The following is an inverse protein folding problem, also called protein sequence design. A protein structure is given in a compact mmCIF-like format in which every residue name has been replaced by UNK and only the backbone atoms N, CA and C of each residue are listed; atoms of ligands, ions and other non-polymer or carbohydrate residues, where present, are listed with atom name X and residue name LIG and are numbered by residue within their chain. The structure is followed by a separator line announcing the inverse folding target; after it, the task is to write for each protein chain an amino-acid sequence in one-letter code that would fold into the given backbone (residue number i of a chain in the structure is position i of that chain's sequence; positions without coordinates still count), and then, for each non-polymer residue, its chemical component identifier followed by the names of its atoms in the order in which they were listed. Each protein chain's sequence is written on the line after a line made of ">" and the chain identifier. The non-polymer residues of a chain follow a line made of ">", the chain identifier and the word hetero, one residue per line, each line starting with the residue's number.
data_IF_165421947684
#
_entry.id   IF_165421947684
#
_cell.length_a   1.000
_cell.length_b   1.000
_cell.length_c   1.000
_cell.angle_alpha   90.00
_cell.angle_beta   90.00
_cell.angle_gamma   90.00
#
_symmetry.space_group_name_H-M   'P 1'
#
loop_
_entity.id
_entity.type
_entity.pdbx_description
1 polymer ?
#
# COMPACT_ATOMS: atom_id res chain seq x y z
N UNK A 1 70.29 -9.35 -48.16
CA UNK A 1 69.19 -9.26 -48.54
C UNK A 1 68.15 -9.78 -47.60
N UNK A 2 67.27 -8.98 -46.88
CA UNK A 2 66.33 -8.58 -45.74
C UNK A 2 64.53 -8.78 -46.16
N UNK A 3 63.90 -9.58 -46.26
CA UNK A 3 62.39 -9.51 -46.82
C UNK A 3 61.86 -8.70 -45.60
N UNK A 4 60.78 -8.05 -46.45
CA UNK A 4 60.15 -6.83 -45.87
C UNK A 4 59.08 -7.79 -45.26
N UNK A 5 58.66 -7.77 -44.13
CA UNK A 5 57.68 -8.11 -43.37
C UNK A 5 56.40 -7.16 -43.47
N UNK A 6 55.28 -7.46 -43.31
CA UNK A 6 53.72 -6.93 -44.20
C UNK A 6 53.51 -6.22 -42.80
N UNK A 7 53.51 -4.67 -42.05
CA UNK A 7 53.10 -4.03 -41.14
C UNK A 7 51.45 -4.38 -41.03
N UNK A 8 51.08 -5.07 -40.14
CA UNK A 8 50.12 -4.92 -40.24
C UNK A 8 49.03 -3.75 -39.10
N UNK A 9 48.84 -2.43 -39.84
CA UNK A 9 48.22 -1.63 -39.31
C UNK A 9 46.88 -2.10 -38.80
N UNK A 10 46.29 -1.93 -37.64
CA UNK A 10 45.20 -2.07 -36.53
C UNK A 10 44.66 -0.30 -36.31
N UNK A 11 43.41 0.31 -36.84
CA UNK A 11 43.09 1.46 -36.09
C UNK A 11 41.61 1.30 -35.04
N UNK A 12 42.34 1.96 -34.51
CA UNK A 12 41.51 2.18 -32.60
C UNK A 12 40.09 3.31 -33.12
N UNK A 13 39.28 2.86 -32.93
CA UNK A 13 38.49 4.31 -32.56
C UNK A 13 38.41 4.56 -31.21
N UNK A 14 39.21 5.60 -30.23
CA UNK A 14 38.57 5.52 -29.20
C UNK A 14 37.69 7.05 -29.02
N UNK A 15 36.53 6.62 -28.43
CA UNK A 15 35.38 7.40 -28.27
C UNK A 15 35.75 7.81 -26.86
N UNK A 16 35.48 8.99 -26.38
CA UNK A 16 35.38 9.97 -24.71
C UNK A 16 33.50 9.18 -24.65
N UNK A 17 33.56 8.77 -23.85
CA UNK A 17 32.11 8.52 -23.16
C UNK A 17 32.22 9.15 -21.51
N UNK A 18 33.00 9.97 -21.39
CA UNK A 18 32.69 10.62 -19.70
C UNK A 18 31.77 11.63 -19.66
N UNK A 19 31.31 12.32 -20.66
CA UNK A 19 29.87 12.79 -20.78
C UNK A 19 28.57 12.18 -20.72
N UNK A 20 28.72 11.41 -21.15
CA UNK A 20 28.10 10.45 -21.09
C UNK A 20 27.41 9.55 -19.66
N UNK A 21 28.65 8.53 -19.50
CA UNK A 21 28.66 8.53 -17.88
C UNK A 21 28.31 9.64 -16.84
N UNK A 22 28.53 10.78 -17.16
CA UNK A 22 28.15 11.94 -16.18
C UNK A 22 26.67 11.93 -16.30
N UNK A 23 26.46 12.34 -17.27
CA UNK A 23 24.80 12.69 -17.84
C UNK A 23 23.68 11.55 -17.17
N UNK A 24 24.43 9.41 -17.32
CA UNK A 24 23.52 9.12 -17.21
C UNK A 24 23.97 8.45 -15.54
N UNK A 25 24.70 8.86 -14.88
CA UNK A 25 24.54 9.13 -12.89
C UNK A 25 24.10 10.31 -12.59
N UNK A 26 23.40 11.18 -13.51
CA UNK A 26 23.33 12.57 -12.94
C UNK A 26 21.15 12.02 -13.37
N UNK A 27 20.69 12.10 -14.21
CA UNK A 27 19.67 11.14 -14.54
C UNK A 27 19.60 10.21 -13.49
N UNK A 28 20.20 8.80 -12.94
CA UNK A 28 19.70 8.49 -12.16
C UNK A 28 19.63 9.12 -10.05
N UNK A 29 20.48 9.96 -10.60
CA UNK A 29 20.85 10.53 -8.59
C UNK A 29 18.97 11.38 -9.00
N UNK A 30 18.86 11.68 -10.19
CA UNK A 30 17.74 12.75 -10.13
C UNK A 30 16.29 11.86 -9.95
N UNK A 31 16.01 10.40 -10.75
CA UNK A 31 15.04 9.76 -10.59
C UNK A 31 14.93 9.17 -8.83
N UNK A 32 16.37 9.03 -8.29
CA UNK A 32 16.18 8.30 -6.74
C UNK A 32 15.78 9.89 -6.10
N UNK A 33 16.55 10.72 -6.19
CA UNK A 33 15.74 11.78 -5.61
C UNK A 33 14.17 12.40 -6.01
N UNK A 34 13.45 12.65 -7.24
CA UNK A 34 12.17 11.90 -7.53
C UNK A 34 10.99 11.15 -6.98
N UNK A 35 11.86 9.89 -6.87
CA UNK A 35 11.10 8.74 -5.88
C UNK A 35 11.35 8.90 -4.45
N UNK A 36 12.40 9.63 -3.91
CA UNK A 36 11.79 9.56 -2.38
C UNK A 36 11.19 11.01 -2.23
N UNK A 37 11.01 11.71 -3.03
CA UNK A 37 10.08 13.12 -2.37
C UNK A 37 8.70 13.01 -2.85
N UNK A 38 8.27 11.81 -3.83
CA UNK A 38 7.06 11.37 -3.97
C UNK A 38 6.78 10.44 -2.72
N UNK A 39 7.56 9.43 -2.53
CA UNK A 39 7.82 8.73 -0.89
C UNK A 39 7.13 10.08 0.07
N UNK A 40 8.46 10.50 0.71
CA UNK A 40 7.95 11.87 1.26
C UNK A 40 6.82 12.84 1.36
N UNK A 41 6.01 12.55 0.63
CA UNK A 41 4.75 13.38 0.04
C UNK A 41 3.62 12.24 0.73
N UNK A 42 3.55 10.90 -0.03
CA UNK A 42 2.90 10.34 0.59
C UNK A 42 2.89 10.04 1.82
N UNK A 43 3.82 10.09 2.86
CA UNK A 43 3.91 9.72 3.75
C UNK A 43 3.36 10.83 4.59
N UNK A 44 3.55 12.05 4.04
CA UNK A 44 2.94 13.48 4.51
C UNK A 44 1.38 13.60 4.52
N UNK A 45 1.06 13.18 3.33
CA UNK A 45 -0.44 12.63 3.18
C UNK A 45 -1.16 11.88 4.49
N UNK A 46 -0.77 10.97 4.56
CA UNK A 46 -1.12 9.61 5.59
C UNK A 46 -0.72 10.19 6.52
N UNK A 47 0.22 11.04 7.21
CA UNK A 47 0.37 11.58 8.72
C UNK A 47 -0.93 12.62 8.84
N UNK A 48 -0.97 13.40 7.49
CA UNK A 48 -2.18 14.62 7.94
C UNK A 48 -3.73 14.43 8.23
N UNK A 49 -3.57 13.00 7.83
CA UNK A 49 -5.06 12.42 8.12
C UNK A 49 -4.78 11.74 9.30
N UNK A 50 -4.24 11.26 10.01
CA UNK A 50 -3.80 10.78 11.51
C UNK A 50 -4.01 12.22 12.22
N UNK A 51 -3.95 13.36 11.98
CA UNK A 51 -4.62 14.12 12.31
C UNK A 51 -5.45 14.35 12.85
N UNK A 52 -6.18 14.14 11.97
CA UNK A 52 -8.15 14.27 12.08
C UNK A 52 -8.64 13.50 12.93
N UNK A 53 -7.83 11.98 12.64
CA UNK A 53 -8.02 11.39 13.30
C UNK A 53 -7.31 10.82 14.23
N UNK A 54 -7.18 11.10 15.41
CA UNK A 54 -6.59 11.12 16.72
C UNK A 54 -6.23 9.89 17.18
N UNK A 55 -6.90 8.63 16.85
CA UNK A 55 -6.49 7.41 17.27
C UNK A 55 -6.09 6.49 16.10
N UNK A 56 -5.45 6.96 15.26
CA UNK A 56 -5.07 6.56 13.95
C UNK A 56 -3.65 6.57 13.63
N UNK A 57 -2.63 7.21 14.71
CA UNK A 57 -1.46 7.53 14.47
C UNK A 57 -0.92 6.14 14.45
N UNK A 58 0.34 6.42 13.27
CA UNK A 58 0.67 5.10 12.80
C UNK A 58 0.21 4.10 12.24
N UNK A 59 -0.87 4.36 12.28
CA UNK A 59 -1.83 3.41 11.49
C UNK A 59 -1.74 3.22 9.73
N UNK A 60 -1.65 3.81 9.18
CA UNK A 60 -1.53 4.14 7.72
C UNK A 60 -0.74 3.33 7.66
N UNK A 61 0.64 3.48 8.36
CA UNK A 61 2.36 3.31 8.43
C UNK A 61 1.85 0.87 8.56
N UNK A 62 0.96 1.31 9.79
CA UNK A 62 1.21 -0.42 10.32
C UNK A 62 0.63 -1.20 9.08
N UNK A 63 -0.17 -0.57 8.76
CA UNK A 63 -1.12 -0.97 7.46
C UNK A 63 -0.22 -1.55 6.27
N UNK A 64 0.22 -0.19 5.76
CA UNK A 64 1.61 -0.38 4.74
C UNK A 64 2.05 -1.24 5.37
N UNK A 65 3.09 -1.58 6.25
CA UNK A 65 4.12 -2.39 6.84
C UNK A 65 3.67 -3.98 6.36
N UNK A 66 2.44 -4.67 7.13
CA UNK A 66 2.26 -5.58 7.54
C UNK A 66 1.38 -6.02 5.62
N UNK A 67 0.60 -5.13 4.61
CA UNK A 67 0.14 -4.85 3.24
C UNK A 67 1.59 -5.48 2.45
N UNK A 68 2.87 -4.51 3.14
CA UNK A 68 3.82 -4.99 2.15
C UNK A 68 4.72 -6.13 2.11
N UNK A 69 4.15 -6.57 3.65
CA UNK A 69 4.83 -8.04 4.44
C UNK A 69 4.30 -9.18 3.16
N UNK A 70 2.80 -8.95 3.59
CA UNK A 70 1.86 -9.57 2.66
C UNK A 70 2.21 -10.25 1.29
N UNK A 71 2.33 -9.07 0.71
CA UNK A 71 2.46 -8.89 -0.81
C UNK A 71 3.93 -9.95 -1.31
N UNK A 72 4.97 -9.63 -0.57
CA UNK A 72 6.41 -10.30 -0.65
C UNK A 72 6.60 -11.35 -0.26
N UNK A 73 5.46 -11.99 1.04
CA UNK A 73 5.14 -13.64 1.12
C UNK A 73 4.89 -14.20 -0.29
N UNK A 74 3.59 -13.45 -0.37
CA UNK A 74 3.29 -13.87 -1.81
C UNK A 74 4.00 -13.94 -3.16
N UNK A 75 5.18 -13.51 -3.12
CA UNK A 75 6.15 -13.49 -4.24
C UNK A 75 5.75 -12.95 -5.28
N UNK A 76 4.94 -11.49 -5.12
CA UNK A 76 4.56 -10.36 -5.95
C UNK A 76 5.77 -10.05 -6.62
N UNK A 77 5.52 -9.58 -7.99
CA UNK A 77 6.33 -8.53 -8.53
C UNK A 77 6.46 -7.13 -7.90
N UNK A 78 7.96 -6.17 -8.03
CA UNK A 78 8.57 -5.11 -6.83
C UNK A 78 7.20 -4.17 -7.13
N UNK A 79 6.45 -4.49 -8.33
CA UNK A 79 5.52 -3.12 -9.05
C UNK A 79 4.38 -3.15 -8.23
N UNK A 80 3.95 -4.59 -8.09
CA UNK A 80 2.86 -4.91 -7.10
C UNK A 80 2.85 -4.45 -5.94
N UNK A 81 3.98 -5.12 -5.00
CA UNK A 81 4.65 -4.36 -4.05
C UNK A 81 4.28 -3.23 -4.00
N UNK A 82 4.96 -2.06 -4.48
CA UNK A 82 5.04 -0.62 -4.66
C UNK A 82 3.62 0.00 -4.60
N UNK A 83 2.90 -0.91 -5.43
CA UNK A 83 0.97 -0.42 -5.53
C UNK A 83 0.51 -0.17 -3.88
N UNK A 84 1.08 -1.75 -3.76
CA UNK A 84 0.10 -2.01 -2.68
C UNK A 84 0.63 -1.12 -1.28
N UNK A 85 2.05 -1.27 -1.19
CA UNK A 85 2.66 -0.06 -0.43
C UNK A 85 2.09 1.61 -0.49
N UNK A 86 1.92 2.54 -1.78
CA UNK A 86 1.34 3.57 -1.68
C UNK A 86 0.06 3.65 -1.37
N UNK A 87 -0.75 2.34 -1.77
CA UNK A 87 -2.00 2.83 -1.30
C UNK A 87 -2.62 2.13 0.21
N UNK A 88 -1.50 1.57 0.69
CA UNK A 88 -1.62 0.99 2.17
C UNK A 88 -1.92 2.50 2.94
N UNK A 89 -0.96 3.34 2.58
CA UNK A 89 -0.19 4.80 3.42
C UNK A 89 -1.20 5.88 2.92
N UNK A 90 -2.12 5.69 2.29
CA UNK A 90 -3.52 6.94 1.71
C UNK A 90 -4.86 6.20 1.67
N UNK A 91 -5.07 5.01 2.20
CA UNK A 91 -6.38 4.17 1.66
C UNK A 91 -7.70 4.96 2.57
N UNK A 92 -7.06 5.57 3.59
CA UNK A 92 -8.08 6.58 4.10
C UNK A 92 -8.11 8.04 3.82
N UNK A 93 -7.74 8.70 3.26
CA UNK A 93 -7.47 10.32 2.79
C UNK A 93 -8.74 10.54 2.71
N UNK A 94 -9.61 9.80 2.15
CA UNK A 94 -11.25 9.90 2.04
C UNK A 94 -11.54 10.82 3.50
N UNK A 95 -11.28 10.31 4.66
CA UNK A 95 -11.47 10.61 6.01
C UNK A 95 -11.59 12.32 6.29
N UNK A 96 -10.67 12.76 5.53
CA UNK A 96 -10.67 14.23 5.46
C UNK A 96 -11.97 14.88 5.30
N UNK A 97 -12.99 14.17 4.57
CA UNK A 97 -14.04 14.83 4.00
C UNK A 97 -15.29 14.39 5.35
N UNK A 98 -14.96 13.41 6.77
CA UNK A 98 -15.77 13.29 7.86
C UNK A 98 -15.69 14.14 8.73
N UNK A 99 -16.93 14.55 8.96
CA UNK A 99 -16.77 15.37 10.62
C UNK A 99 -15.53 14.98 11.63
N UNK A 100 -14.92 15.54 12.34
CA UNK A 100 -14.00 14.78 13.37
C UNK A 100 -14.78 14.38 14.35
N UNK A 101 -16.20 15.24 14.70
CA UNK A 101 -16.88 14.44 16.07
C UNK A 101 -17.35 13.41 15.62
N UNK A 102 -17.58 12.79 14.12
CA UNK A 102 -18.06 11.57 14.07
C UNK A 102 -16.55 10.24 14.16
N UNK A 103 -15.48 10.70 13.65
CA UNK A 103 -14.16 10.14 13.59
C UNK A 103 -14.23 9.93 15.14
N UNK A 104 -14.08 10.67 16.09
CA UNK A 104 -13.51 10.53 17.54
C UNK A 104 -14.51 10.27 18.67
N UNK A 105 -16.01 10.05 17.64
CA UNK A 105 -16.91 9.58 18.68
C UNK A 105 -16.39 8.05 20.03
N UNK A 106 -16.19 8.53 21.06
CA UNK A 106 -16.42 7.66 21.81
C UNK A 106 -17.10 6.45 22.28
N UNK A 107 -17.74 6.16 21.37
CA UNK A 107 -19.46 5.04 21.42
C UNK A 107 -19.27 4.74 20.21
N UNK A 108 -20.48 3.53 19.58
CA UNK A 108 -21.12 3.37 18.58
C UNK A 108 -21.62 3.99 18.08
N UNK A 109 -21.14 4.33 16.70
CA UNK A 109 -21.97 4.78 15.33
C UNK A 109 -23.28 4.21 15.35
N UNK A 110 -24.17 5.33 14.99
CA UNK A 110 -25.34 5.50 14.69
C UNK A 110 -25.17 4.44 12.93
N UNK A 111 -26.07 4.54 12.14
CA UNK A 111 -26.34 3.71 11.33
C UNK A 111 -26.32 5.21 10.17
N UNK A 112 -26.66 5.89 10.39
CA UNK A 112 -26.00 7.13 9.67
C UNK A 112 -24.91 7.76 9.78
N UNK A 113 -24.55 7.54 10.77
CA UNK A 113 -22.85 7.90 11.08
C UNK A 113 -22.01 6.83 9.92
N UNK A 114 -22.46 5.89 11.09
CA UNK A 114 -21.59 5.16 9.80
C UNK A 114 -21.32 4.58 8.22
N UNK A 115 -22.62 5.04 7.89
CA UNK A 115 -22.46 5.54 6.14
C UNK A 115 -21.85 6.67 5.80
N UNK A 116 -21.95 7.60 6.49
CA UNK A 116 -21.28 8.56 6.12
C UNK A 116 -19.75 8.51 6.14
N UNK A 117 -19.09 7.66 6.91
CA UNK A 117 -17.97 6.87 7.20
C UNK A 117 -17.93 5.97 5.72
N UNK A 118 -18.64 5.13 5.36
CA UNK A 118 -18.69 4.54 4.34
C UNK A 118 -18.56 5.24 3.17
N UNK A 119 -18.20 6.41 2.77
CA UNK A 119 -17.88 7.45 1.73
C UNK A 119 -16.15 7.30 1.67
N UNK A 120 -15.71 7.36 2.42
CA UNK A 120 -14.32 7.82 2.35
C UNK A 120 -13.66 6.68 1.32
N UNK A 121 -13.72 5.32 0.69
CA UNK A 121 -13.47 5.38 0.06
C UNK A 121 -13.15 5.46 -1.50
N UNK A 122 -14.60 6.57 -1.90
CA UNK A 122 -14.82 7.07 -2.75
C UNK A 122 -14.28 8.73 -2.62
N UNK A 123 -14.58 9.15 -1.78
CA UNK A 123 -13.74 10.11 -1.53
C UNK A 123 -12.17 10.63 -1.89
N UNK A 124 -11.93 9.45 -1.26
CA UNK A 124 -9.74 9.01 -1.89
C UNK A 124 -9.77 9.07 -2.77
N UNK A 125 -10.97 7.78 -3.91
CA UNK A 125 -10.87 8.10 -5.26
C UNK A 125 -10.83 9.62 -5.93
N UNK A 126 -11.87 10.10 -5.39
CA UNK A 126 -12.04 11.62 -6.24
C UNK A 126 -10.84 12.92 -6.10
N UNK A 127 -10.49 12.38 -4.86
CA UNK A 127 -8.29 12.60 -4.16
C UNK A 127 -8.19 12.43 -5.18
N UNK A 128 -7.63 11.50 -5.42
CA UNK A 128 -6.60 10.55 -5.77
C UNK A 128 -5.98 10.17 -7.35
N UNK A 129 -7.67 9.91 -7.98
CA UNK A 129 -7.72 9.91 -9.44
C UNK A 129 -7.14 11.03 -10.52
N UNK A 130 -6.65 11.85 -10.29
CA UNK A 130 -5.91 13.15 -11.39
C UNK A 130 -4.84 12.64 -10.94
N UNK A 131 -4.39 11.98 -9.72
CA UNK A 131 -2.44 11.91 -9.89
C UNK A 131 -2.07 10.73 -11.04
N UNK A 132 -1.20 10.47 -12.01
CA UNK A 132 -0.37 9.72 -12.68
C UNK A 132 -0.11 9.02 -11.68
N UNK A 133 -0.18 7.74 -11.22
CA UNK A 133 0.63 6.38 -10.75
C UNK A 133 0.98 5.74 -12.11
N UNK A 134 2.02 5.00 -11.95
CA UNK A 134 1.98 3.86 -12.51
C UNK A 134 0.97 2.59 -13.04
N UNK A 135 0.63 2.73 -11.63
CA UNK A 135 -0.74 1.44 -11.12
C UNK A 135 -1.29 2.17 -11.06
N UNK A 136 -3.02 1.65 -10.72
CA UNK A 136 -4.07 2.41 -10.91
C UNK A 136 -4.48 2.31 -9.21
N UNK A 137 -3.57 3.58 -8.46
CA UNK A 137 -3.75 3.58 -7.06
C UNK A 137 -5.03 4.04 -6.50
N UNK A 138 -5.90 4.98 -7.28
CA UNK A 138 -7.13 5.36 -7.05
C UNK A 138 -7.89 4.22 -6.93
N UNK A 139 -7.96 3.26 -7.93
CA UNK A 139 -9.05 1.90 -7.94
C UNK A 139 -8.99 1.15 -6.81
N UNK A 140 -7.18 0.83 -6.24
CA UNK A 140 -7.04 -0.20 -5.73
C UNK A 140 -7.48 0.33 -3.97
N UNK A 141 -7.34 1.87 -3.95
CA UNK A 141 -8.13 2.70 -2.37
C UNK A 141 -9.34 2.53 -2.67
N UNK A 142 -10.18 2.85 -3.72
CA UNK A 142 -11.67 2.56 -3.47
C UNK A 142 -12.21 1.23 -3.46
N UNK A 143 -11.55 0.44 -3.69
CA UNK A 143 -12.12 -0.92 -3.61
C UNK A 143 -10.89 -1.73 -2.35
N UNK A 144 -10.92 -0.86 -0.90
CA UNK A 144 -9.91 -1.64 0.07
C UNK A 144 -11.02 -2.33 1.21
N UNK A 145 -12.12 -1.36 1.09
CA UNK A 145 -13.68 -2.30 2.18
C UNK A 145 -14.45 -3.51 1.22
N UNK A 146 -14.18 -3.58 0.01
CA UNK A 146 -14.55 -4.72 -0.79
C UNK A 146 -14.34 -5.87 0.07
N UNK A 147 -15.62 -7.05 -0.49
CA UNK A 147 -15.40 -8.42 0.09
C UNK A 147 -15.91 -8.85 -0.55
N UNK A 148 -15.27 -10.75 -0.80
CA UNK A 148 -15.06 -11.40 -1.98
C UNK A 148 -16.67 -12.02 -2.01
N UNK A 149 -17.55 -11.87 -1.54
CA UNK A 149 -18.76 -11.84 -1.45
C UNK A 149 -19.77 -10.86 -1.81
N UNK A 150 -19.38 -10.08 -1.81
CA UNK A 150 -19.89 -8.71 -2.18
C UNK A 150 -20.64 -8.00 -1.26
N UNK A 151 -20.89 -8.47 -0.01
CA UNK A 151 -20.93 -7.80 1.35
C UNK A 151 -19.78 -6.36 1.57
N UNK A 152 -19.69 -5.94 0.75
CA UNK A 152 -18.26 -5.02 0.67
C UNK A 152 -19.15 -3.81 0.44
N UNK A 153 -18.22 -2.75 0.41
CA UNK A 153 -18.68 -1.05 -0.31
C UNK A 153 -17.13 -0.53 -0.86
N UNK A 154 -17.47 0.39 -1.80
CA UNK A 154 -18.53 1.38 -1.98
C UNK A 154 -19.55 0.21 -3.36
N UNK A 155 -19.14 -0.57 -3.77
CA UNK A 155 -19.08 -1.16 -5.23
C UNK A 155 -19.98 -2.41 -4.87
N UNK A 156 -19.91 -3.09 -4.27
CA UNK A 156 -19.81 -4.54 -4.05
C UNK A 156 -19.41 -5.55 -4.95
N UNK A 157 -18.68 -5.41 -4.91
CA UNK A 157 -17.38 -5.88 -6.38
C UNK A 157 -17.31 -7.72 -5.10
N UNK A 158 -16.82 -8.61 -6.15
CA UNK A 158 -17.49 -9.81 -6.14
C UNK A 158 -15.87 -10.59 -6.60
N UNK A 159 -15.15 -11.04 -5.44
CA UNK A 159 -13.70 -12.40 -5.98
C UNK A 159 -12.95 -11.68 -6.84
N UNK A 160 -12.74 -11.76 -7.89
CA UNK A 160 -11.25 -11.07 -9.08
C UNK A 160 -12.21 -9.56 -9.68
N UNK A 161 -12.90 -9.37 -9.59
CA UNK A 161 -14.03 -8.07 -9.63
C UNK A 161 -12.72 -6.90 -9.04
N UNK A 162 -11.90 -7.34 -7.48
CA UNK A 162 -11.68 -6.87 -6.55
C UNK A 162 -10.09 -6.88 -7.10
N UNK A 163 -8.92 -5.62 -6.90
CA UNK A 163 -7.92 -5.83 -7.63
C UNK A 163 -7.51 -6.49 -6.42
N UNK A 164 -6.20 -7.72 -6.28
CA UNK A 164 -5.01 -7.78 -5.49
C UNK A 164 -4.61 -7.39 -3.97
N UNK A 165 -4.27 -5.82 -4.83
CA UNK A 165 -3.64 -4.90 -4.06
C UNK A 165 -4.68 -4.60 -2.80
N UNK A 166 -6.11 -4.69 -3.06
CA UNK A 166 -6.88 -3.74 -2.41
C UNK A 166 -7.49 -5.27 -1.37
N UNK A 167 -7.26 -6.28 -1.66
CA UNK A 167 -7.93 -7.49 -1.14
C UNK A 167 -6.28 -8.06 0.14
N UNK A 168 -5.35 -7.11 -0.12
CA UNK A 168 -4.20 -7.34 0.92
C UNK A 168 -4.18 -5.86 1.69
N UNK A 169 -4.71 -5.31 1.32
CA UNK A 169 -4.99 -4.02 2.11
C UNK A 169 -6.41 -4.18 3.17
N UNK A 170 -6.91 -4.94 2.83
CA UNK A 170 -8.42 -4.98 3.24
C UNK A 170 -8.20 -6.23 4.30
N UNK A 171 -6.95 -6.92 4.27
CA UNK A 171 -6.74 -7.55 5.45
C UNK A 171 -5.63 -7.18 6.14
N UNK A 172 -4.41 -6.35 6.13
CA UNK A 172 -3.79 -5.68 6.86
C UNK A 172 -4.78 -5.13 7.90
N UNK A 173 -5.51 -3.81 7.25
CA UNK A 173 -6.31 -2.98 7.60
C UNK A 173 -7.08 -3.90 8.88
N UNK A 174 -7.71 -5.09 8.51
CA UNK A 174 -8.52 -5.83 9.86
C UNK A 174 -7.76 -6.29 10.99
N UNK A 175 -6.25 -6.71 10.70
CA UNK A 175 -5.43 -6.69 11.14
C UNK A 175 -4.84 -5.53 12.15
N UNK A 176 -4.14 -5.05 11.90
CA UNK A 176 -3.43 -3.75 12.67
C UNK A 176 -5.15 -3.29 13.32
N UNK A 177 -6.35 -3.16 12.78
CA UNK A 177 -7.35 -2.01 13.48
C UNK A 177 -7.55 -2.95 15.04
N UNK A 178 -7.66 -4.87 14.58
CA UNK A 178 -7.91 -5.36 15.91
C UNK A 178 -6.78 -5.78 16.68
N UNK A 179 -5.34 -5.04 16.31
CA UNK A 179 -4.59 -5.88 17.39
C UNK A 179 -4.31 -4.51 17.58
N UNK A 180 -4.41 -3.45 17.23
CA UNK A 180 -3.86 -1.66 17.91
C UNK A 180 -5.05 -1.50 19.06
N UNK A 181 -4.60 -0.51 20.02
CA UNK A 181 -5.81 -0.27 20.95
C UNK A 181 -6.30 0.80 20.02
N UNK A 182 -7.77 1.00 20.44
CA UNK A 182 -9.09 1.73 20.29
C UNK A 182 -9.72 2.54 21.38
N UNK A 183 -10.15 4.09 21.27
CA UNK A 183 -10.93 4.53 22.48
C UNK A 183 -11.91 4.06 22.99
N UNK A 184 -12.45 3.37 22.23
CA UNK A 184 -13.54 2.41 22.94
C UNK A 184 -13.17 0.69 22.90
N UNK A 185 -12.74 0.42 22.78
CA UNK A 185 -11.72 -1.24 22.98
C UNK A 185 -10.41 -1.29 22.77
N UNK A 186 -10.04 -2.17 23.68
CA UNK A 186 -8.88 -2.05 24.16
C UNK A 186 -8.35 -3.03 22.93
N UNK A 187 -7.09 -3.28 22.65
CA UNK A 187 -5.96 -3.98 21.56
C UNK A 187 -6.98 -5.99 21.84
N UNK A 188 -6.89 -6.02 20.91
CA UNK A 188 -7.59 -8.30 20.89
C UNK A 188 -6.77 -9.00 20.96
N UNK A 189 -5.20 -8.32 20.90
CA UNK A 189 -4.29 -9.33 20.15
C UNK A 189 -3.89 -10.00 18.86
N UNK A 190 -2.86 -9.95 18.40
CA UNK A 190 -2.73 -10.64 17.06
C UNK A 190 -2.93 -12.38 17.07
N UNK A 191 -3.46 -12.89 17.99
CA UNK A 191 -4.12 -13.78 17.90
C UNK A 191 -5.78 -14.23 17.48
N UNK A 192 -6.07 -13.06 18.18
CA UNK A 192 -7.71 -12.76 18.17
C UNK A 192 -8.24 -12.33 16.42
N UNK A 193 -7.30 -11.58 15.76
CA UNK A 193 -6.93 -11.05 15.11
C UNK A 193 -6.51 -11.72 13.59
N UNK A 194 -5.85 -12.83 14.25
CA UNK A 194 -6.00 -14.17 13.22
C UNK A 194 -6.63 -14.80 12.88
N UNK A 195 -7.22 -15.03 13.76
CA UNK A 195 -8.66 -16.07 14.05
C UNK A 195 -9.93 -15.30 13.33
N UNK A 196 -9.81 -13.73 13.47
CA UNK A 196 -11.00 -13.39 12.77
C UNK A 196 -10.82 -13.25 11.78
N UNK A 197 -9.89 -13.38 10.64
CA UNK A 197 -9.51 -13.84 9.19
C UNK A 197 -9.63 -15.18 8.75
N UNK A 198 -9.05 -16.03 9.81
CA UNK A 198 -9.34 -17.52 9.75
C UNK A 198 -10.45 -17.95 9.33
N UNK A 199 -11.90 -17.19 10.18
CA UNK A 199 -12.89 -17.50 10.21
C UNK A 199 -13.83 -16.74 8.98
N UNK A 200 -13.01 -16.11 8.14
CA UNK A 200 -13.84 -15.63 7.21
C UNK A 200 -13.19 -15.17 6.32
N UNK A 201 -12.16 -15.98 6.04
CA UNK A 201 -10.77 -16.63 5.14
C UNK A 201 -12.02 -17.46 3.28
N UNK A 202 -11.85 -16.81 2.51
CA UNK A 202 -12.52 -17.62 0.96
C UNK A 202 -14.23 -17.14 1.18
N UNK A 203 -14.72 -16.18 2.34
CA UNK A 203 -15.87 -15.55 1.89
C UNK A 203 -15.70 -14.25 2.11
N UNK A 204 -15.10 -13.65 2.60
CA UNK A 204 -15.17 -11.88 3.10
C UNK A 204 -13.17 -12.17 2.51
N UNK A 205 -12.71 -12.65 2.87
CA UNK A 205 -11.06 -12.71 2.43
C UNK A 205 -10.68 -13.59 1.63
N UNK A 206 -9.43 -12.75 0.76
CA UNK A 206 -8.71 -13.57 -0.09
C UNK A 206 -8.09 -14.83 0.31
N UNK A 207 -8.33 -16.17 0.47
CA UNK A 207 -7.78 -17.34 1.02
C UNK A 207 -6.37 -17.51 0.57
N UNK A 208 -5.86 -16.97 -0.30
CA UNK A 208 -4.02 -16.97 -0.62
C UNK A 208 -3.28 -15.38 0.21
N UNK A 209 -4.11 -14.46 0.68
CA UNK A 209 -3.62 -13.41 1.49
C UNK A 209 -3.73 -13.90 2.73
N UNK A 210 -4.76 -14.35 3.40
CA UNK A 210 -4.86 -14.69 4.88
C UNK A 210 -3.55 -15.36 5.28
N UNK A 211 -3.61 -16.70 4.42
CA UNK A 211 -2.68 -17.42 5.06
C UNK A 211 -1.47 -16.85 4.38
N UNK A 212 -0.78 -15.70 3.70
CA UNK A 212 0.17 -15.54 3.41
C UNK A 212 0.44 -14.70 4.83
N UNK A 213 -0.37 -13.68 5.42
CA UNK A 213 -0.82 -13.08 6.65
C UNK A 213 -0.36 -13.55 7.96
N UNK A 214 -1.08 -15.00 7.77
CA UNK A 214 -0.91 -15.96 9.34
C UNK A 214 0.57 -16.52 8.82
N UNK A 215 0.86 -16.81 7.73
CA UNK A 215 2.24 -17.14 7.78
C UNK A 215 3.22 -16.71 8.50
N UNK A 216 3.16 -15.20 7.95
CA UNK A 216 4.04 -13.63 8.10
C UNK A 216 4.13 -14.12 10.01
N UNK A 217 2.86 -13.87 10.46
CA UNK A 217 2.65 -13.86 11.92
C UNK A 217 3.55 -14.88 13.07
N UNK A 218 3.60 -16.30 12.00
CA UNK A 218 3.79 -17.24 12.36
C UNK A 218 5.64 -17.38 12.50
N UNK A 219 6.04 -16.75 11.18
CA UNK A 219 7.28 -16.92 11.35
C UNK A 219 7.91 -15.68 12.06
N UNK A 220 7.41 -14.95 12.87
CA UNK A 220 7.78 -13.79 13.57
C UNK A 220 7.67 -12.67 13.48
N UNK A 221 7.27 -11.65 12.56
CA UNK A 221 6.58 -10.72 12.10
C UNK A 221 5.82 -10.02 13.25
N UNK A 222 6.60 -8.67 13.34
CA UNK A 222 5.97 -7.94 14.60
C UNK A 222 6.05 -6.08 14.06
N UNK A 223 5.29 -5.57 14.31
CA UNK A 223 4.81 -4.20 13.78
C UNK A 223 6.08 -3.63 14.44
N UNK A 224 6.76 -2.36 13.88
CA UNK A 224 7.77 -1.81 14.26
C UNK A 224 7.54 -0.94 15.45
#
# INVERSE_FOLDING_TARGET
>A
AWKGGDEMFSTAIIRDITERMAAEKALKDSYEKLERTLEGIVEALGAAIELRDPYTAGHQRRVAELAVAIAEEMGLPTEKVEATRYAALVHDIGKLAVPAEILAKPAALTDTEFALIKFHPQQAYDILKEIDFPWPLAEIVLQHHERLDGSGYPNGLKGDEILLEARIIAVADVVEAMSSHRPYRPALGIEAACDEIKAKRGRLYDPDVVDACVSLFEKGFSFA
#
